data_IF_672867897174
#
_entry.id   IF_672867897174
#
_cell.length_a   1.000
_cell.length_b   1.000
_cell.length_c   1.000
_cell.angle_alpha   90.00
_cell.angle_beta   90.00
_cell.angle_gamma   90.00
#
_symmetry.space_group_name_H-M   'P 1'
#
loop_
_entity.id
_entity.type
_entity.pdbx_description
1 polymer ?
#
# COMPACT_ATOMS: atom_id res chain seq x y z
N UNK A 1 -16.01 -3.59 -4.72
CA UNK A 1 -15.35 -4.21 -4.03
C UNK A 1 -14.01 -3.90 -3.65
N UNK A 2 -13.66 -3.31 -4.40
CA UNK A 2 -11.87 -2.85 -4.22
C UNK A 2 -12.46 -1.54 -3.49
N UNK A 3 -13.10 -0.60 -3.67
CA UNK A 3 -13.28 0.57 -3.05
C UNK A 3 -13.39 -0.14 -1.33
N UNK A 4 -14.26 -0.84 -1.12
CA UNK A 4 -15.01 -1.31 0.13
C UNK A 4 -13.80 -1.62 1.12
N UNK A 5 -12.53 -2.61 0.64
CA UNK A 5 -11.59 -3.31 1.28
C UNK A 5 -10.49 -1.74 1.58
N UNK A 6 -10.72 -0.81 0.95
CA UNK A 6 -9.19 0.26 1.07
C UNK A 6 -9.86 1.22 1.84
N UNK A 7 -11.50 1.43 2.02
CA UNK A 7 -11.63 2.63 3.57
C UNK A 7 -11.42 1.97 4.94
N UNK A 8 -10.97 3.12 5.68
CA UNK A 8 -10.82 3.52 6.79
C UNK A 8 -11.00 4.91 7.25
N UNK A 9 -11.75 4.34 8.88
CA UNK A 9 -11.87 5.74 9.78
C UNK A 9 -10.49 6.89 9.62
N UNK A 10 -9.36 6.54 9.38
CA UNK A 10 -7.74 7.35 8.91
C UNK A 10 -7.77 7.86 7.75
N UNK A 11 -8.65 7.08 6.82
CA UNK A 11 -8.60 8.07 5.00
C UNK A 11 -9.62 8.59 5.20
N UNK A 12 -9.48 9.89 4.43
CA UNK A 12 -10.69 10.92 4.31
C UNK A 12 -11.58 10.33 3.09
N UNK A 13 -12.50 11.06 3.38
CA UNK A 13 -13.53 10.23 1.99
C UNK A 13 -13.13 11.72 0.67
N UNK A 14 -13.19 10.86 -0.52
CA UNK A 14 -13.36 11.63 -2.03
C UNK A 14 -14.38 13.17 -1.91
N UNK A 15 -15.10 13.75 -0.97
CA UNK A 15 -15.24 14.69 -0.75
C UNK A 15 -14.77 15.91 -0.94
N UNK A 16 -15.31 17.35 -0.96
CA UNK A 16 -15.31 18.67 -1.12
C UNK A 16 -14.68 19.27 0.57
N UNK A 17 -14.86 18.77 1.72
CA UNK A 17 -14.95 18.70 2.72
C UNK A 17 -13.68 17.85 3.77
N UNK A 18 -13.51 16.67 3.13
CA UNK A 18 -12.39 15.33 3.20
C UNK A 18 -12.86 14.74 4.42
N UNK A 19 -14.30 14.37 4.93
CA UNK A 19 -14.89 13.88 6.00
C UNK A 19 -14.54 12.69 6.32
N UNK A 20 -14.37 12.28 7.39
CA UNK A 20 -13.98 10.43 7.68
C UNK A 20 -14.73 10.29 8.38
N UNK A 21 -15.40 8.82 7.89
CA UNK A 21 -16.48 7.79 8.42
C UNK A 21 -16.09 7.17 9.12
N UNK A 22 -16.95 6.81 10.47
CA UNK A 22 -16.81 5.81 11.78
C UNK A 22 -16.46 4.14 10.64
N UNK A 23 -16.06 3.41 11.48
CA UNK A 23 -15.84 2.51 11.11
C UNK A 23 -17.50 1.74 10.92
N UNK A 24 -18.36 2.09 11.64
CA UNK A 24 -20.04 1.74 11.55
C UNK A 24 -20.28 2.39 10.32
N UNK A 25 -19.83 3.46 9.32
CA UNK A 25 -20.47 4.14 8.90
C UNK A 25 -20.20 3.19 7.35
N UNK A 26 -19.14 3.18 7.49
CA UNK A 26 -17.78 2.58 6.52
C UNK A 26 -18.44 0.86 6.38
N UNK A 27 -18.85 0.46 7.10
CA UNK A 27 -19.44 -0.93 7.23
C UNK A 27 -21.15 -1.03 6.28
N UNK A 28 -21.71 0.27 6.46
CA UNK A 28 -22.94 0.25 6.64
C UNK A 28 -23.42 0.72 4.65
N UNK A 29 -22.41 1.69 4.59
CA UNK A 29 -22.50 2.39 2.89
C UNK A 29 -22.48 1.49 1.92
N UNK A 30 -21.13 0.67 2.33
CA UNK A 30 -20.68 -0.37 0.89
C UNK A 30 -21.76 -1.73 1.18
N UNK A 31 -22.34 -1.76 2.28
CA UNK A 31 -23.63 -3.13 2.47
C UNK A 31 -24.56 -2.58 1.81
N UNK A 32 -25.08 -0.98 1.87
CA UNK A 32 -26.20 -0.52 1.24
C UNK A 32 -26.22 -0.38 -0.49
N UNK A 33 -24.76 0.07 -0.66
CA UNK A 33 -24.40 0.09 -2.13
C UNK A 33 -24.99 -1.34 -2.47
N UNK A 34 -23.82 -2.34 -1.81
CA UNK A 34 -24.28 -3.54 -3.03
C UNK A 34 -25.55 -4.04 -3.33
N UNK A 35 -26.36 -3.98 -1.79
CA UNK A 35 -27.89 -4.59 -1.61
C UNK A 35 -28.34 -3.37 -3.20
N UNK A 36 -28.46 -2.54 -2.86
CA UNK A 36 -29.29 -1.70 -3.83
C UNK A 36 -28.58 -2.18 -5.30
N UNK A 37 -27.55 -2.17 -5.92
CA UNK A 37 -26.88 -2.71 -6.96
C UNK A 37 -27.85 -3.74 -7.17
N UNK A 38 -27.95 -4.65 -5.89
CA UNK A 38 -28.21 -5.97 -6.68
C UNK A 38 -30.05 -5.98 -6.66
N UNK A 39 -30.41 -5.05 -5.65
CA UNK A 39 -31.90 -5.21 -5.64
C UNK A 39 -32.32 -4.55 -7.49
N UNK A 40 -31.84 -3.45 -8.06
CA UNK A 40 -31.61 -2.72 -8.92
C UNK A 40 -31.62 -4.02 -9.76
N UNK A 41 -30.64 -4.87 -10.00
CA UNK A 41 -30.41 -5.76 -11.34
C UNK A 41 -30.96 -6.83 -11.08
N UNK A 42 -32.17 -7.23 -10.06
CA UNK A 42 -33.05 -8.40 -9.43
C UNK A 42 -32.22 -10.08 -9.28
N UNK A 43 -30.69 -8.98 -8.66
CA UNK A 43 -29.58 -10.07 -8.55
C UNK A 43 -30.01 -10.24 -6.76
N UNK A 44 -31.00 -11.22 -6.30
CA UNK A 44 -31.57 -11.66 -4.86
C UNK A 44 -30.39 -12.56 -4.22
N UNK A 45 -29.98 -13.83 -5.67
CA UNK A 45 -29.38 -14.75 -5.23
C UNK A 45 -27.92 -14.14 -5.14
N UNK A 46 -27.74 -13.14 -5.00
CA UNK A 46 -26.07 -12.75 -5.66
C UNK A 46 -26.11 -12.08 -4.15
N UNK A 47 -27.11 -11.44 -3.87
CA UNK A 47 -26.67 -10.61 -2.30
C UNK A 47 -26.78 -11.64 -1.39
N UNK A 48 -27.86 -12.11 -1.69
CA UNK A 48 -27.74 -13.75 -0.09
C UNK A 48 -26.45 -14.06 -0.46
N UNK A 49 -25.95 -14.16 -1.32
CA UNK A 49 -24.04 -14.80 -0.87
C UNK A 49 -23.25 -13.69 -0.36
N UNK A 50 -23.22 -12.83 -0.99
CA UNK A 50 -22.49 -11.46 -0.49
C UNK A 50 -22.70 -11.39 0.60
N UNK A 51 -23.66 -10.86 1.22
CA UNK A 51 -23.90 -11.25 2.61
C UNK A 51 -23.29 -12.13 3.38
N UNK A 52 -23.57 -12.89 3.37
CA UNK A 52 -23.40 -13.98 4.37
C UNK A 52 -21.66 -14.51 4.03
N UNK A 53 -21.39 -13.97 2.99
CA UNK A 53 -19.63 -14.68 2.61
C UNK A 53 -18.99 -13.18 2.99
N UNK A 54 -19.30 -11.84 3.09
CA UNK A 54 -18.64 -10.69 3.46
C UNK A 54 -19.15 -9.51 3.99
N UNK A 55 -20.18 -9.24 3.89
CA UNK A 55 -21.01 -8.53 4.37
C UNK A 55 -21.24 -8.67 5.99
N UNK A 56 -21.77 -10.06 6.52
CA UNK A 56 -22.16 -10.01 7.56
C UNK A 56 -21.20 -9.46 8.73
N UNK A 57 -21.39 -8.98 9.92
CA UNK A 57 -20.61 -8.39 10.61
C UNK A 57 -19.18 -9.09 11.24
N UNK A 58 -19.70 -10.63 11.68
CA UNK A 58 -18.79 -11.63 11.56
C UNK A 58 -17.76 -11.85 10.84
N UNK A 59 -17.98 -11.72 9.40
CA UNK A 59 -17.19 -11.95 8.13
C UNK A 59 -16.34 -10.45 7.81
N UNK A 60 -17.28 -9.48 7.81
CA UNK A 60 -16.31 -8.20 7.30
C UNK A 60 -15.27 -8.13 7.93
N UNK A 61 -15.06 -8.03 9.65
CA UNK A 61 -13.78 -8.17 10.37
C UNK A 61 -12.90 -8.74 9.88
N UNK A 62 -12.79 -10.05 9.13
CA UNK A 62 -12.20 -10.65 8.14
C UNK A 62 -11.14 -10.27 7.03
N UNK A 63 -12.28 -9.53 6.70
CA UNK A 63 -11.13 -8.87 4.95
C UNK A 63 -11.71 -7.30 5.07
N UNK A 64 -12.32 -6.45 5.71
CA UNK A 64 -12.40 -4.91 5.59
C UNK A 64 -11.17 -4.05 6.59
N UNK A 65 -10.50 -3.28 5.87
CA UNK A 65 -9.51 -2.75 6.27
C UNK A 65 -10.33 -1.88 7.78
N UNK A 66 -11.39 -1.14 7.54
CA UNK A 66 -11.93 -0.01 8.44
C UNK A 66 -12.58 -1.32 9.53
N UNK A 67 -12.41 -2.36 9.75
CA UNK A 67 -12.69 -3.11 10.89
C UNK A 67 -11.89 -3.16 11.93
N UNK A 68 -9.98 -3.10 11.70
CA UNK A 68 -9.10 -2.80 12.47
C UNK A 68 -8.90 -1.14 12.76
N UNK A 69 -8.41 -1.00 13.87
CA UNK A 69 -8.02 0.44 14.08
C UNK A 69 -6.47 1.01 13.34
N UNK A 70 -5.81 0.14 13.09
CA UNK A 70 -4.25 0.03 12.65
C UNK A 70 -4.75 -0.65 11.34
N UNK A 71 -4.12 0.50 10.42
CA UNK A 71 -3.68 -0.12 8.86
C UNK A 71 -2.20 -1.18 8.84
N UNK A 72 -2.75 -2.35 8.28
CA UNK A 72 -1.52 -3.72 8.03
C UNK A 72 -0.31 -3.40 6.67
N UNK A 73 0.75 -3.08 7.86
CA UNK A 73 1.89 -2.64 6.36
C UNK A 73 1.96 -3.87 5.44
N UNK A 74 1.56 -4.96 5.94
CA UNK A 74 2.22 -6.12 5.05
C UNK A 74 0.93 -7.11 5.08
N UNK A 75 0.68 -7.85 3.98
CA UNK A 75 -0.69 -8.95 3.98
C UNK A 75 0.15 -10.28 4.55
N UNK A 76 0.15 -10.81 5.97
CA UNK A 76 0.33 -12.00 6.84
C UNK A 76 0.60 -13.06 6.15
N UNK A 77 -0.43 -13.27 5.42
CA UNK A 77 -0.41 -14.33 4.61
C UNK A 77 0.10 -14.58 3.82
N UNK A 78 0.84 -13.81 3.05
CA UNK A 78 2.15 -13.46 1.80
C UNK A 78 3.32 -14.12 2.70
N UNK A 79 3.46 -13.74 3.79
CA UNK A 79 4.74 -13.87 4.48
C UNK A 79 4.89 -15.11 4.78
N UNK A 80 3.83 -15.64 5.31
CA UNK A 80 3.83 -16.89 5.65
C UNK A 80 3.97 -18.17 5.07
N UNK A 81 2.90 -17.72 3.75
CA UNK A 81 3.34 -18.61 2.27
C UNK A 81 4.48 -18.83 1.89
N UNK A 82 4.89 -17.66 1.69
CA UNK A 82 6.63 -17.32 1.57
C UNK A 82 7.62 -18.33 2.14
N UNK A 83 7.69 -18.22 3.21
CA UNK A 83 8.14 -18.86 4.43
C UNK A 83 7.55 -20.56 3.91
N UNK A 84 6.83 -20.92 3.87
CA UNK A 84 6.15 -22.43 3.92
C UNK A 84 6.57 -23.10 2.81
N UNK A 85 6.33 -22.01 1.65
CA UNK A 85 6.99 -22.53 0.06
C UNK A 85 8.80 -22.79 0.15
N UNK A 86 9.60 -21.86 0.79
CA UNK A 86 10.76 -21.98 1.19
C UNK A 86 10.90 -23.00 2.27
N UNK A 87 10.81 -23.27 2.96
CA UNK A 87 10.72 -24.71 3.93
C UNK A 87 10.12 -26.09 3.18
N UNK A 88 9.34 -25.90 2.05
CA UNK A 88 8.65 -27.13 1.43
C UNK A 88 9.69 -27.50 0.54
N UNK A 89 10.31 -26.88 -0.30
CA UNK A 89 11.07 -27.00 -1.34
C UNK A 89 12.55 -27.09 -0.86
N UNK A 90 12.63 -26.54 0.06
CA UNK A 90 14.31 -26.45 0.26
C UNK A 90 14.66 -27.29 1.69
N UNK A 91 13.87 -27.41 2.35
CA UNK A 91 14.11 -28.37 3.52
C UNK A 91 13.05 -29.42 3.50
N UNK A 92 11.93 -29.43 3.24
CA UNK A 92 11.28 -30.54 2.98
C UNK A 92 10.92 -31.68 1.63
N UNK A 93 11.44 -30.79 0.81
CA UNK A 93 11.94 -31.63 -0.15
C UNK A 93 11.63 -33.10 -0.63
N UNK A 94 12.40 -33.78 0.06
CA UNK A 94 12.55 -35.29 -0.26
C UNK A 94 11.53 -35.94 1.22
N UNK A 95 10.69 -35.37 1.70
CA UNK A 95 10.13 -36.01 2.90
C UNK A 95 8.29 -35.88 2.20
N UNK A 96 7.83 -37.14 1.88
CA UNK A 96 6.27 -37.11 1.88
C UNK A 96 5.52 -37.26 2.99
N UNK A 97 4.81 -36.62 2.97
CA UNK A 97 3.64 -35.97 4.44
C UNK A 97 5.04 -36.45 5.82
N UNK A 98 5.87 -34.86 5.78
CA UNK A 98 6.87 -35.20 6.89
C UNK A 98 5.82 -34.99 8.21
N UNK A 99 6.27 -35.71 9.53
CA UNK A 99 5.93 -35.89 10.49
C UNK A 99 6.05 -34.13 11.27
N UNK A 100 5.33 -33.65 12.48
CA UNK A 100 5.62 -32.44 12.94
C UNK A 100 7.03 -32.43 13.69
N UNK A 101 7.60 -33.63 14.35
CA UNK A 101 8.68 -33.43 14.92
C UNK A 101 9.83 -33.23 13.85
N UNK A 102 9.29 -33.83 12.75
CA UNK A 102 10.93 -33.52 12.10
C UNK A 102 10.92 -32.22 11.22
N UNK A 103 9.72 -31.52 11.27
CA UNK A 103 9.37 -30.49 10.67
C UNK A 103 10.15 -29.13 11.96
N UNK A 104 9.25 -29.21 13.08
CA UNK A 104 10.20 -28.72 14.22
C UNK A 104 11.59 -28.60 14.28
N UNK A 105 12.18 -30.18 14.33
CA UNK A 105 13.49 -30.23 13.72
C UNK A 105 14.06 -29.71 12.47
N UNK A 106 13.93 -29.19 12.12
CA UNK A 106 14.52 -28.72 10.65
C UNK A 106 14.32 -27.17 10.82
N UNK A 107 12.97 -26.81 11.54
CA UNK A 107 13.02 -25.06 11.50
C UNK A 107 14.12 -24.97 12.56
N UNK A 108 14.15 -25.51 14.15
CA UNK A 108 14.87 -25.39 14.96
C UNK A 108 16.68 -25.92 14.49
N UNK A 109 17.14 -26.36 13.32
CA UNK A 109 18.63 -26.32 12.69
C UNK A 109 18.80 -25.66 11.65
N UNK A 110 17.54 -25.62 10.78
CA UNK A 110 17.83 -24.97 9.51
C UNK A 110 17.39 -23.43 9.32
N UNK A 111 16.08 -23.82 9.61
CA UNK A 111 15.47 -22.17 9.50
C UNK A 111 15.91 -21.09 10.51
N UNK A 112 15.87 -21.14 11.68
CA UNK A 112 16.10 -20.56 12.65
C UNK A 112 17.93 -19.99 12.70
N UNK A 113 18.63 -21.04 12.31
CA UNK A 113 20.31 -20.03 12.37
C UNK A 113 20.33 -19.20 11.38
N UNK A 114 19.17 -19.59 9.70
CA UNK A 114 19.29 -18.86 8.43
C UNK A 114 18.79 -17.01 9.00
N UNK A 115 17.41 -17.47 9.86
CA UNK A 115 16.62 -16.31 10.07
C UNK A 115 17.64 -15.27 11.50
N UNK A 116 18.46 -16.04 11.69
CA UNK A 116 19.30 -15.29 13.02
C UNK A 116 20.11 -14.44 12.12
N UNK A 117 20.98 -15.81 10.98
CA UNK A 117 21.83 -14.78 10.18
C UNK A 117 21.29 -13.27 9.48
N UNK A 118 20.12 -13.46 9.07
CA UNK A 118 19.21 -12.31 7.92
C UNK A 118 18.96 -11.30 9.14
N UNK A 119 18.58 -11.72 10.60
CA UNK A 119 18.50 -10.84 11.83
C UNK A 119 19.68 -9.95 12.01
N UNK A 120 20.84 -11.09 12.11
CA UNK A 120 22.05 -9.79 12.41
C UNK A 120 22.49 -9.10 11.48
N UNK A 121 22.19 -9.38 9.93
CA UNK A 121 22.78 -8.60 8.80
C UNK A 121 22.09 -7.35 8.61
N UNK A 122 20.22 -7.35 9.41
CA UNK A 122 19.18 -6.54 9.15
C UNK A 122 19.28 -5.12 10.61
N UNK A 123 20.23 -6.07 11.00
CA UNK A 123 20.73 -5.18 12.63
C UNK A 123 21.79 -4.19 12.24
N UNK A 124 22.60 -5.24 11.85
CA UNK A 124 23.85 -3.80 10.82
C UNK A 124 25.08 -4.91 11.53
N UNK A 125 24.87 -5.59 12.47
CA UNK A 125 25.78 -6.66 13.63
C UNK A 125 26.59 -6.84 12.60
N UNK A 126 26.63 -7.07 11.33
CA UNK A 126 28.23 -8.08 10.16
C UNK A 126 28.56 -6.64 9.36
N UNK A 127 28.33 -5.54 9.43
CA UNK A 127 29.06 -5.04 8.62
C UNK A 127 29.41 -3.69 8.85
N UNK A 128 30.42 -3.45 9.81
CA UNK A 128 31.12 -2.29 10.21
C UNK A 128 32.21 -1.96 8.96
N UNK A 129 31.60 -0.54 8.24
CA UNK A 129 32.39 0.13 7.88
C UNK A 129 31.78 0.34 6.00
N UNK A 130 30.41 -0.70 5.86
CA UNK A 130 30.15 -0.65 4.29
C UNK A 130 28.73 0.51 4.76
N UNK A 131 28.50 1.29 3.81
CA UNK A 131 27.13 1.74 3.65
C UNK A 131 25.82 0.85 3.95
N UNK A 132 25.10 1.55 4.62
CA UNK A 132 23.57 0.54 4.53
C UNK A 132 22.86 0.89 3.23
N UNK A 133 23.05 -0.62 2.70
CA UNK A 133 21.92 -0.23 1.27
C UNK A 133 20.58 0.07 1.69
N UNK A 134 19.67 0.57 0.99
CA UNK A 134 17.87 0.18 0.94
C UNK A 134 17.82 -0.99 0.95
N UNK A 135 16.62 -0.95 1.93
CA UNK A 135 15.86 -2.20 1.84
C UNK A 135 14.91 -2.22 0.39
N UNK A 136 14.78 -3.64 -0.19
CA UNK A 136 14.16 -3.76 -1.26
C UNK A 136 12.55 -2.93 -1.60
N UNK A 137 11.80 -3.07 -0.11
CA UNK A 137 11.01 -2.21 -0.48
C UNK A 137 11.12 -0.88 -0.06
N UNK A 138 12.36 -0.01 0.60
CA UNK A 138 13.16 1.10 0.15
C UNK A 138 13.42 1.77 -0.89
N UNK A 139 13.99 1.10 -1.83
CA UNK A 139 13.83 1.30 -3.29
C UNK A 139 13.06 1.26 -3.95
N UNK A 140 11.58 0.32 -4.35
CA UNK A 140 10.29 0.94 -4.65
C UNK A 140 9.85 1.89 -4.26
N UNK A 141 9.93 2.05 -2.96
CA UNK A 141 9.42 3.24 -2.40
C UNK A 141 10.15 4.69 -3.22
N UNK A 142 11.19 4.52 -3.31
CA UNK A 142 12.36 5.22 -3.90
C UNK A 142 11.42 5.63 -5.05
N UNK A 143 12.40 4.39 -6.56
CA UNK A 143 11.31 4.67 -7.11
C UNK A 143 10.20 5.38 -7.47
N UNK A 144 9.02 4.93 -6.22
CA UNK A 144 7.33 5.18 -6.84
C UNK A 144 7.74 6.95 -6.23
N UNK A 145 8.07 7.14 -5.59
CA UNK A 145 8.39 9.18 -4.64
C UNK A 145 8.57 9.77 -5.74
N UNK A 146 9.93 9.34 -6.55
CA UNK A 146 10.44 9.85 -7.85
C UNK A 146 9.75 9.90 -9.12
N UNK A 147 9.00 8.83 -9.18
CA UNK A 147 7.98 8.96 -10.63
C UNK A 147 6.74 9.89 -10.18
N UNK A 148 6.21 9.88 -9.01
CA UNK A 148 4.77 10.67 -8.63
C UNK A 148 5.46 12.45 -8.29
N UNK A 149 6.91 12.27 -7.89
CA UNK A 149 7.06 13.82 -8.06
C UNK A 149 7.45 14.72 -9.15
N UNK A 150 7.29 14.28 -10.72
CA UNK A 150 7.65 14.46 -11.59
C UNK A 150 5.77 15.49 -11.89
N UNK A 151 6.40 16.47 -12.71
CA UNK A 151 5.49 17.22 -12.77
C UNK A 151 3.80 16.27 -14.24
N UNK A 152 2.73 17.36 -13.84
CA UNK A 152 2.07 16.05 -14.67
C UNK A 152 1.96 16.17 -16.14
N UNK A 153 2.71 17.40 -16.60
CA UNK A 153 3.01 17.59 -18.06
C UNK A 153 4.00 16.38 -18.48
N UNK A 154 4.84 16.54 -17.32
CA UNK A 154 6.16 15.60 -17.75
C UNK A 154 5.77 14.12 -17.78
N UNK A 155 4.66 14.12 -17.10
CA UNK A 155 4.19 12.26 -16.90
C UNK A 155 3.49 12.20 -18.19
N UNK A 156 2.62 13.22 -18.50
CA UNK A 156 2.17 13.18 -20.32
C UNK A 156 2.80 13.28 -21.11
N UNK A 157 3.48 13.78 -21.22
CA UNK A 157 4.80 13.96 -22.30
C UNK A 157 5.46 12.50 -22.77
N UNK A 158 5.91 12.37 -21.77
CA UNK A 158 6.65 10.34 -21.67
C UNK A 158 5.71 9.54 -21.95
N UNK A 159 4.31 9.64 -21.58
CA UNK A 159 3.50 8.55 -21.82
C UNK A 159 3.01 8.91 -23.41
N UNK A 160 2.87 10.20 -24.02
CA UNK A 160 2.92 10.18 -25.62
C UNK A 160 4.03 9.91 -26.07
N UNK A 161 4.78 10.47 -25.93
CA UNK A 161 6.49 9.99 -26.65
C UNK A 161 6.44 8.41 -26.46
N UNK A 162 5.95 7.56 -25.32
CA UNK A 162 5.98 5.86 -25.57
C UNK A 162 5.18 5.65 -26.78
N UNK A 163 3.91 6.54 -26.88
CA UNK A 163 3.31 6.04 -27.71
C UNK A 163 3.14 6.21 -28.76
N UNK A 164 4.23 7.56 -29.20
CA UNK A 164 4.44 7.90 -30.62
C UNK A 164 5.88 7.18 -31.14
N UNK A 165 6.56 6.67 -30.27
CA UNK A 165 7.77 5.56 -30.76
C UNK A 165 7.53 4.17 -31.09
N UNK A 166 6.35 3.64 -30.62
CA UNK A 166 5.54 2.69 -30.99
C UNK A 166 5.12 2.77 -32.28
N UNK A 167 5.14 1.32 -33.01
CA UNK A 167 5.18 1.09 -34.87
C UNK A 167 3.52 1.42 -34.87
N UNK A 168 3.58 2.71 -35.91
CA UNK A 168 2.32 3.02 -36.68
C UNK A 168 1.57 1.97 -36.51
N UNK A 169 1.65 0.72 -36.91
CA UNK A 169 0.76 0.30 -37.17
C UNK A 169 0.12 -0.99 -35.87
N UNK A 170 0.64 -0.41 -34.33
CA UNK A 170 0.39 -0.95 -33.28
C UNK A 170 -0.72 -0.63 -33.41
N UNK A 171 -1.95 -1.90 -32.93
CA UNK A 171 -3.20 -1.48 -32.69
C UNK A 171 -3.69 -0.75 -31.16
N UNK A 172 -4.68 0.18 -31.39
CA UNK A 172 -5.12 0.88 -30.41
C UNK A 172 -3.94 1.88 -30.10
N UNK A 173 -3.33 2.26 -30.93
CA UNK A 173 -2.05 3.59 -30.61
C UNK A 173 -2.74 4.71 -31.00
N UNK A 174 -3.70 4.89 -31.93
CA UNK A 174 -4.57 6.14 -31.91
C UNK A 174 -5.35 6.51 -31.06
N UNK A 175 -6.62 5.67 -30.58
CA UNK A 175 -7.41 5.14 -29.43
C UNK A 175 -6.13 5.87 -28.02
N UNK A 176 -5.05 5.26 -28.11
CA UNK A 176 -4.51 5.63 -26.66
C UNK A 176 -3.69 6.97 -26.60
N UNK A 177 -4.15 7.85 -27.71
CA UNK A 177 -3.31 9.34 -27.83
C UNK A 177 -4.78 10.49 -27.99
N UNK A 178 -5.53 9.80 -28.06
CA UNK A 178 -6.96 10.09 -27.95
C UNK A 178 -7.44 9.95 -26.32
N UNK A 179 -6.82 8.91 -25.25
CA UNK A 179 -7.16 8.93 -24.26
C UNK A 179 -6.32 9.95 -23.44
N UNK A 180 -5.28 9.96 -23.88
CA UNK A 180 -4.02 11.05 -23.21
C UNK A 180 -4.16 12.34 -23.66
N UNK A 181 -5.34 12.75 -24.74
CA UNK A 181 -5.71 14.12 -24.81
C UNK A 181 -6.92 14.27 -23.86
N UNK A 182 -7.52 13.43 -23.70
CA UNK A 182 -8.49 13.70 -22.94
C UNK A 182 -8.48 13.96 -21.60
N UNK A 183 -7.48 12.78 -21.11
CA UNK A 183 -7.35 13.01 -20.18
C UNK A 183 -6.54 14.47 -19.53
N UNK A 184 -5.15 14.76 -20.39
CA UNK A 184 -5.07 16.36 -19.95
C UNK A 184 -6.24 17.75 -20.37
N UNK A 185 -7.29 17.63 -21.05
CA UNK A 185 -8.04 18.37 -20.53
C UNK A 185 -8.90 18.16 -19.59
N UNK A 186 -8.99 16.60 -18.59
CA UNK A 186 -9.91 16.54 -17.81
C UNK A 186 -9.68 17.25 -16.72
N UNK A 187 -11.09 18.07 -16.47
CA UNK A 187 -11.01 19.01 -14.87
C UNK A 187 -10.48 18.12 -13.82
N UNK A 188 -9.74 18.61 -13.26
CA UNK A 188 -8.93 17.65 -11.84
C UNK A 188 -9.92 18.03 -10.65
N UNK A 189 -10.62 16.57 -9.78
CA UNK A 189 -10.74 17.38 -8.70
C UNK A 189 -10.04 18.06 -7.76
N UNK A 190 -10.57 19.00 -6.85
CA UNK A 190 -9.87 19.11 -5.86
C UNK A 190 -10.00 18.49 -4.22
N UNK A 191 -8.19 18.28 -4.10
CA UNK A 191 -8.18 17.26 -3.21
C UNK A 191 -7.49 17.39 -2.03
N UNK A 192 -8.26 16.89 -0.81
CA UNK A 192 -7.54 17.04 0.36
C UNK A 192 -6.44 16.37 0.90
N UNK A 193 -5.24 16.86 1.15
CA UNK A 193 -3.96 16.48 1.73
C UNK A 193 -3.42 16.75 2.99
N UNK A 194 -3.72 16.22 3.86
CA UNK A 194 -3.00 16.58 5.07
C UNK A 194 -1.54 15.60 5.46
N UNK A 195 -0.40 16.55 5.04
CA UNK A 195 0.80 16.13 5.31
C UNK A 195 1.45 15.85 6.62
N UNK A 196 0.21 15.99 7.98
CA UNK A 196 0.80 16.10 9.26
C UNK A 196 0.36 14.49 9.54
N UNK A 197 -0.62 13.86 8.97
CA UNK A 197 -1.36 13.01 9.22
C UNK A 197 -0.99 11.79 8.04
N UNK A 198 0.10 12.54 6.86
CA UNK A 198 0.53 11.52 5.98
C UNK A 198 -0.99 10.98 4.99
N UNK A 199 -1.96 11.98 5.03
CA UNK A 199 -3.21 11.46 4.31
C UNK A 199 -3.82 12.53 3.41
N UNK A 200 -4.79 11.35 2.21
CA UNK A 200 -5.41 12.38 0.81
C UNK A 200 -6.34 11.41 0.52
N UNK A 201 -7.40 12.24 0.46
CA UNK A 201 -8.59 11.50 -0.25
C UNK A 201 -8.27 11.11 -1.63
N UNK A 202 -7.40 11.47 -2.16
CA UNK A 202 -7.32 10.83 -3.92
C UNK A 202 -7.29 9.62 -4.03
N UNK A 203 -8.24 8.96 -5.13
CA UNK A 203 -8.49 7.92 -5.58
C UNK A 203 -7.02 6.87 -5.11
N UNK A 204 -6.02 7.37 -5.50
CA UNK A 204 -5.01 6.81 -5.68
C UNK A 204 -4.46 6.37 -4.63
N UNK A 205 -4.23 7.05 -3.66
CA UNK A 205 -3.70 6.66 -2.32
C UNK A 205 -4.57 5.20 -1.24
N UNK A 206 -5.42 5.10 -1.33
CA UNK A 206 -5.73 3.99 -0.73
C UNK A 206 -5.42 3.05 -1.02
N UNK A 207 -5.56 2.32 -2.58
CA UNK A 207 -4.89 1.10 -3.03
C UNK A 207 -3.34 1.09 -3.09
N UNK A 208 -2.75 2.08 -2.86
CA UNK A 208 -1.36 2.32 -3.09
C UNK A 208 -0.67 1.21 -2.16
N UNK A 209 0.15 0.61 -2.21
CA UNK A 209 0.39 -0.71 -0.99
C UNK A 209 1.60 0.31 0.45
N UNK A 210 1.71 1.47 -0.30
CA UNK A 210 2.81 2.50 0.90
C UNK A 210 1.67 3.69 1.17
N UNK A 211 0.49 3.59 0.53
CA UNK A 211 -0.30 4.67 1.28
C UNK A 211 0.46 5.89 0.72
N UNK A 212 0.86 6.05 -0.68
CA UNK A 212 1.24 7.30 -1.01
C UNK A 212 0.67 7.93 -2.66
N UNK A 213 0.62 8.87 -2.99
CA UNK A 213 0.20 9.67 -3.61
C UNK A 213 0.58 10.92 -4.50
N UNK A 214 0.61 11.33 -5.76
CA UNK A 214 1.26 12.48 -6.07
C UNK A 214 1.17 13.91 -5.30
N UNK A 215 0.19 14.04 -4.63
CA UNK A 215 0.09 15.13 -3.75
C UNK A 215 0.56 15.05 -2.47
N UNK A 216 0.69 13.67 -1.67
CA UNK A 216 1.40 14.14 -0.45
C UNK A 216 3.27 13.75 -1.06
N UNK A 217 3.54 13.29 -2.31
CA UNK A 217 4.99 13.26 -2.76
C UNK A 217 5.44 14.87 -2.63
N UNK A 218 4.58 15.52 -3.57
CA UNK A 218 4.69 17.30 -3.93
C UNK A 218 4.67 17.95 -3.15
N UNK A 219 3.55 17.53 -2.30
CA UNK A 219 3.69 18.53 -1.02
C UNK A 219 5.06 18.68 0.08
N UNK A 220 5.10 16.81 -0.07
CA UNK A 220 6.27 16.99 1.07
C UNK A 220 7.46 17.24 0.46
N UNK A 221 7.65 16.99 -0.64
CA UNK A 221 9.11 17.80 -1.61
C UNK A 221 8.68 19.24 -1.73
N UNK A 222 7.88 19.81 -1.62
CA UNK A 222 7.93 21.42 -1.50
C UNK A 222 8.05 21.58 -0.17
N UNK A 223 7.95 21.43 1.19
CA UNK A 223 7.95 21.62 2.44
C UNK A 223 9.44 21.59 2.58
N UNK A 224 9.98 20.35 2.09
CA UNK A 224 11.67 19.66 2.38
C UNK A 224 11.88 20.54 1.74
N UNK A 225 12.25 21.20 0.63
CA UNK A 225 12.57 21.48 -0.70
C UNK A 225 13.72 20.55 -1.68
N UNK A 226 13.01 19.91 -2.04
CA UNK A 226 13.15 18.43 -2.92
C UNK A 226 14.53 17.91 -2.38
N UNK A 227 14.56 17.42 -1.09
CA UNK A 227 15.47 16.99 -0.24
C UNK A 227 15.76 15.84 -0.75
N UNK A 228 14.15 15.11 -0.60
CA UNK A 228 13.76 13.42 -1.46
C UNK A 228 14.28 13.28 -2.74
N UNK A 229 14.32 14.11 -3.55
CA UNK A 229 15.26 13.67 -4.87
C UNK A 229 16.48 13.60 -4.60
N UNK A 230 17.25 13.60 -3.94
CA UNK A 230 18.39 13.95 -3.78
C UNK A 230 19.57 13.23 -2.75
N UNK A 231 18.42 13.27 -1.74
CA UNK A 231 18.92 12.40 -0.67
C UNK A 231 18.30 11.01 -0.44
N UNK A 232 19.57 10.12 -0.54
CA UNK A 232 19.36 8.79 -0.01
C UNK A 232 19.13 8.59 1.57
N UNK A 233 19.87 9.23 2.39
CA UNK A 233 19.61 9.06 3.43
C UNK A 233 17.85 9.22 4.21
N UNK A 234 17.40 10.02 3.49
CA UNK A 234 16.33 10.22 3.82
C UNK A 234 15.31 8.61 3.58
N UNK A 235 15.18 8.26 2.40
CA UNK A 235 15.24 7.07 2.40
C UNK A 235 15.00 6.17 3.56
N UNK A 236 16.42 6.25 3.87
CA UNK A 236 16.89 5.05 5.09
C UNK A 236 16.22 5.22 6.30
N UNK A 237 16.09 6.75 6.81
CA UNK A 237 15.55 6.98 7.97
C UNK A 237 13.90 7.12 7.56
N UNK A 238 13.76 7.03 6.20
CA UNK A 238 12.26 6.69 6.13
C UNK A 238 11.11 5.35 7.55
N UNK A 239 10.22 5.89 8.38
CA UNK A 239 10.02 4.92 9.34
C UNK A 239 8.11 4.89 8.92
N UNK A 240 7.77 3.92 8.88
CA UNK A 240 6.55 3.26 8.41
C UNK A 240 5.68 2.77 9.43
N UNK A 241 4.41 3.41 9.91
CA UNK A 241 3.53 3.29 10.93
C UNK A 241 2.43 2.18 10.38
N UNK A 242 1.43 2.18 11.58
CA UNK A 242 0.18 1.54 11.35
C UNK A 242 -1.11 2.75 11.53
N UNK A 243 -0.83 3.39 12.19
CA UNK A 243 -1.62 4.86 12.66
C UNK A 243 -0.78 6.00 11.92
N UNK A 244 -1.77 7.14 11.69
CA UNK A 244 -0.87 8.59 11.47
C UNK A 244 0.04 8.93 12.33
N UNK A 245 1.03 9.89 11.76
CA UNK A 245 1.19 9.40 10.03
C UNK A 245 1.58 8.63 9.84
N UNK A 246 1.26 8.00 9.08
CA UNK A 246 1.57 6.62 8.54
C UNK A 246 3.43 6.41 7.96
N UNK A 247 3.86 7.62 7.45
CA UNK A 247 4.83 8.16 7.83
C UNK A 247 5.72 9.35 8.48
N UNK A 248 6.55 8.73 9.28
CA UNK A 248 7.13 10.07 9.94
C UNK A 248 8.34 10.32 9.17
N UNK A 249 8.49 11.48 8.93
CA UNK A 249 9.35 12.49 7.84
C UNK A 249 10.41 13.43 8.58
N UNK A 250 11.36 13.40 8.92
CA UNK A 250 11.75 14.21 9.43
C UNK A 250 12.09 15.87 8.92
N UNK A 251 11.87 16.82 9.29
CA UNK A 251 11.41 18.14 8.98
C UNK A 251 9.90 18.55 8.91
N UNK A 252 9.23 17.94 8.65
CA UNK A 252 7.43 17.64 8.57
C UNK A 252 6.54 17.47 9.82
N UNK A 253 7.13 16.19 10.40
CA UNK A 253 7.05 15.85 11.90
C UNK A 253 7.92 15.77 13.14
N UNK A 254 7.11 16.73 13.83
CA UNK A 254 8.28 16.79 15.10
C UNK A 254 9.09 15.42 15.65
N UNK A 255 10.13 15.52 16.01
CA UNK A 255 11.08 14.90 17.26
C UNK A 255 9.82 14.35 18.41
N UNK A 256 9.23 13.34 18.30
CA UNK A 256 8.74 12.75 19.74
C UNK A 256 7.36 11.82 19.15
N UNK A 257 6.77 11.96 18.02
CA UNK A 257 5.34 11.38 17.66
C UNK A 257 5.84 9.41 18.17
N UNK A 258 7.21 9.54 18.44
CA UNK A 258 7.48 8.01 18.17
C UNK A 258 7.28 7.01 19.70
N UNK A 259 6.30 7.57 20.47
CA UNK A 259 5.81 7.13 21.79
C UNK A 259 4.45 7.31 22.31
N UNK A 260 3.26 7.63 20.91
CA UNK A 260 2.22 6.98 21.43
C UNK A 260 1.37 5.76 20.46
N UNK A 261 2.23 4.55 20.83
CA UNK A 261 1.82 3.14 20.27
C UNK A 261 0.58 3.00 22.09
N UNK A 262 -0.55 2.62 21.64
CA UNK A 262 -1.04 2.25 23.17
C UNK A 262 -0.09 0.39 23.48
N UNK A 263 0.06 0.77 25.17
CA UNK A 263 0.74 -0.63 25.23
C UNK A 263 -0.42 -1.85 24.60
N UNK A 264 -0.14 -2.58 23.89
CA UNK A 264 -0.70 -4.24 24.12
C UNK A 264 0.47 -4.63 23.31
#
# INVERSE_FOLDING_TARGET
FCTHFHQHPEIPMADEEGTFLSAEEIHYGPTQDMYQYCFENDLAQVWAYMWNRWYTPKQWRLWARAACDAIPRIKTTMVVESLWKHLKHRDLAQFNRPRLDLVTYLIITNVLPRVARTLAYVLGNRRFGRPKELAAWQVDMKSMSLDMSRSDEHRLTERQLKCLKSARNTKGRAERLELLEAEDTRERGTYHTDIRRWTCNCPSFAPNRFLICKHLVREANKQLRDLPLSSLQFFLDLRRHHYPPFYHIPGIHPLGWSRLSPEW
#
